data_IF_454451681683
#
_entry.id   IF_454451681683
#
_cell.length_a   1.000
_cell.length_b   1.000
_cell.length_c   1.000
_cell.angle_alpha   90.00
_cell.angle_beta   90.00
_cell.angle_gamma   90.00
#
_symmetry.space_group_name_H-M   'P 1'
#
loop_
_entity.id
_entity.type
_entity.pdbx_description
1 polymer ?
#
# COMPACT_ATOMS: atom_id res chain seq x y z
N UNK A 1 -1.83 -2.50 -13.40
CA UNK A 1 -0.49 -3.08 -12.58
C UNK A 1 -0.12 -4.50 -13.92
N UNK A 2 -0.47 -5.45 -13.94
CA UNK A 2 -0.28 -6.47 -14.57
C UNK A 2 0.01 -6.68 -15.78
N UNK A 3 -1.24 -5.69 -16.46
CA UNK A 3 -0.25 -5.24 -18.02
C UNK A 3 0.59 -4.53 -18.36
N UNK A 4 1.11 -3.43 -17.30
CA UNK A 4 2.74 -2.66 -17.42
C UNK A 4 3.44 -4.06 -17.05
N UNK A 5 3.45 -4.96 -16.28
CA UNK A 5 4.60 -5.71 -16.09
C UNK A 5 4.91 -6.82 -17.20
N UNK A 6 3.62 -6.77 -17.96
CA UNK A 6 3.67 -8.17 -19.40
C UNK A 6 4.31 -6.79 -20.37
N UNK A 7 3.94 -5.90 -20.36
CA UNK A 7 4.33 -4.80 -21.36
C UNK A 7 6.06 -5.03 -21.07
N UNK A 8 6.38 -4.52 -19.87
CA UNK A 8 8.03 -4.33 -19.40
C UNK A 8 9.01 -5.28 -20.12
N UNK A 9 8.00 -6.72 -19.66
CA UNK A 9 8.59 -8.32 -20.10
C UNK A 9 8.97 -8.33 -21.20
N UNK A 10 7.63 -8.31 -22.62
CA UNK A 10 7.77 -8.12 -23.70
C UNK A 10 8.65 -7.32 -24.26
N UNK A 11 8.80 -5.79 -23.66
CA UNK A 11 9.85 -4.95 -24.18
C UNK A 11 11.29 -5.41 -23.93
N UNK A 12 11.85 -5.92 -22.88
CA UNK A 12 13.07 -6.64 -22.69
C UNK A 12 13.03 -8.01 -22.98
N UNK A 13 11.96 -8.71 -23.42
CA UNK A 13 12.72 -9.57 -24.54
C UNK A 13 12.72 -9.28 -25.79
N UNK A 14 12.09 -8.42 -26.23
CA UNK A 14 12.49 -7.99 -27.25
C UNK A 14 13.94 -7.13 -27.58
N UNK A 15 13.85 -6.77 -26.70
CA UNK A 15 15.37 -5.57 -26.32
C UNK A 15 16.63 -7.10 -26.87
N UNK A 16 16.83 -8.15 -25.33
CA UNK A 16 17.32 -9.21 -25.51
C UNK A 16 17.44 -9.85 -26.85
N UNK A 17 16.75 -10.12 -27.62
CA UNK A 17 16.28 -11.19 -29.12
C UNK A 17 17.21 -10.20 -29.90
N UNK A 18 17.00 -8.60 -29.85
CA UNK A 18 17.69 -8.05 -30.53
C UNK A 18 19.31 -7.65 -30.15
N UNK A 19 19.80 -8.00 -28.82
CA UNK A 19 21.10 -7.90 -28.74
C UNK A 19 21.66 -9.58 -29.23
N UNK A 20 21.01 -10.40 -28.85
CA UNK A 20 21.69 -11.62 -28.76
C UNK A 20 21.95 -12.06 -30.84
N UNK A 21 21.12 -11.52 -31.94
CA UNK A 21 21.26 -11.27 -32.79
C UNK A 21 22.50 -10.56 -33.18
N UNK A 22 22.66 -9.32 -32.61
CA UNK A 22 23.60 -8.01 -32.90
C UNK A 22 25.19 -8.64 -32.73
N UNK A 23 25.19 -9.38 -31.49
CA UNK A 23 26.46 -9.65 -30.85
C UNK A 23 26.74 -10.90 -31.26
N UNK A 24 25.59 -11.67 -31.83
CA UNK A 24 25.92 -13.05 -31.93
C UNK A 24 25.93 -14.23 -30.75
N UNK A 25 25.48 -13.48 -29.78
CA UNK A 25 25.27 -14.35 -28.58
C UNK A 25 24.83 -15.58 -28.05
N UNK A 26 25.64 -16.92 -28.38
CA UNK A 26 24.76 -18.27 -28.11
C UNK A 26 24.43 -18.25 -26.63
N UNK A 27 22.73 -18.26 -26.60
CA UNK A 27 22.36 -18.88 -25.61
C UNK A 27 22.56 -20.18 -25.22
N UNK A 28 23.22 -20.10 -24.25
CA UNK A 28 23.65 -21.45 -23.59
C UNK A 28 22.83 -22.30 -22.35
N UNK A 29 21.76 -21.86 -22.36
CA UNK A 29 20.49 -22.76 -22.49
C UNK A 29 20.69 -23.41 -20.75
N UNK A 30 21.75 -22.76 -19.74
CA UNK A 30 21.55 -23.11 -18.19
C UNK A 30 21.58 -21.38 -18.09
N UNK A 31 20.23 -21.46 -17.10
CA UNK A 31 19.94 -20.22 -16.72
C UNK A 31 20.34 -19.36 -15.47
N UNK A 32 21.74 -20.38 -15.18
CA UNK A 32 22.79 -19.50 -14.48
C UNK A 32 24.23 -20.03 -14.25
N UNK A 33 25.21 -19.55 -14.81
CA UNK A 33 26.60 -20.23 -15.17
C UNK A 33 27.40 -19.05 -14.17
N UNK A 34 27.92 -19.48 -12.88
CA UNK A 34 28.43 -18.35 -12.00
C UNK A 34 30.05 -17.79 -13.11
N UNK A 35 30.55 -16.85 -13.42
CA UNK A 35 31.57 -16.43 -13.47
C UNK A 35 32.75 -16.85 -13.41
N UNK A 36 32.78 -16.76 -11.66
CA UNK A 36 33.25 -17.36 -10.83
C UNK A 36 32.70 -18.08 -9.27
N UNK A 37 33.81 -18.33 -7.97
CA UNK A 37 33.39 -18.84 -6.97
C UNK A 37 32.73 -17.46 -5.96
N UNK A 38 33.51 -16.39 -6.30
CA UNK A 38 32.71 -15.12 -5.40
C UNK A 38 31.07 -15.17 -6.29
N UNK A 39 31.14 -14.76 -7.54
CA UNK A 39 29.74 -14.81 -7.78
C UNK A 39 29.25 -16.02 -7.55
N UNK A 40 29.43 -16.99 -7.17
CA UNK A 40 28.47 -18.58 -6.78
C UNK A 40 28.15 -17.81 -5.38
N UNK A 41 29.33 -17.59 -4.29
CA UNK A 41 28.87 -17.65 -3.11
C UNK A 41 28.00 -16.19 -2.99
N UNK A 42 28.51 -14.83 -3.76
CA UNK A 42 27.56 -13.71 -3.38
C UNK A 42 25.91 -13.80 -3.25
N UNK A 43 25.70 -14.71 -4.85
CA UNK A 43 24.12 -15.01 -5.17
C UNK A 43 23.48 -15.74 -4.38
N UNK A 44 24.16 -17.25 -3.53
CA UNK A 44 23.70 -17.45 -2.19
C UNK A 44 23.50 -16.96 -1.39
N UNK A 45 24.56 -15.90 -0.98
CA UNK A 45 24.14 -15.23 0.21
C UNK A 45 23.19 -14.25 -0.17
N UNK A 46 23.02 -13.52 -1.24
CA UNK A 46 21.54 -12.73 -1.06
C UNK A 46 20.75 -13.58 -1.89
N UNK A 47 20.08 -14.37 -2.20
CA UNK A 47 19.03 -15.81 -2.22
C UNK A 47 19.00 -15.74 -0.46
N UNK A 48 19.85 -16.15 0.30
CA UNK A 48 19.77 -16.44 1.84
C UNK A 48 19.51 -15.15 2.12
N UNK A 49 20.13 -14.09 2.27
CA UNK A 49 19.47 -12.92 3.28
C UNK A 49 17.93 -12.17 2.14
N UNK A 50 17.45 -12.55 1.36
CA UNK A 50 15.84 -12.47 0.73
C UNK A 50 14.85 -13.29 1.45
N UNK A 51 15.96 -14.57 1.32
CA UNK A 51 14.96 -15.51 1.99
C UNK A 51 14.40 -15.12 3.81
N UNK A 52 15.55 -14.94 4.26
CA UNK A 52 15.19 -14.24 5.35
C UNK A 52 14.49 -13.02 5.18
N UNK A 53 14.23 -11.97 5.14
CA UNK A 53 13.52 -10.98 4.59
C UNK A 53 12.23 -11.22 4.43
N UNK A 54 12.03 -12.29 3.28
CA UNK A 54 10.70 -12.36 3.24
C UNK A 54 9.71 -13.38 4.40
N UNK A 55 10.71 -14.26 5.15
CA UNK A 55 10.12 -14.64 6.17
C UNK A 55 9.90 -13.77 7.11
N UNK A 56 10.61 -12.38 7.74
CA UNK A 56 10.73 -11.44 8.54
C UNK A 56 8.85 -11.18 7.78
N UNK A 57 9.21 -9.91 6.91
CA UNK A 57 8.27 -9.85 5.87
C UNK A 57 6.65 -10.30 6.35
N UNK A 58 6.73 -11.73 5.95
CA UNK A 58 5.42 -12.17 6.81
C UNK A 58 5.13 -11.88 7.85
N UNK A 59 6.29 -12.40 8.86
CA UNK A 59 5.54 -12.48 10.17
C UNK A 59 5.42 -11.74 10.77
N UNK A 60 5.41 -10.14 10.18
CA UNK A 60 5.20 -8.49 10.59
C UNK A 60 3.63 -8.13 9.29
N UNK A 61 3.42 -9.26 8.57
CA UNK A 61 2.38 -8.78 7.76
C UNK A 61 2.57 -7.65 6.97
N UNK A 62 3.70 -7.37 6.59
CA UNK A 62 4.21 -6.24 6.04
C UNK A 62 4.87 -6.74 4.72
N UNK A 63 3.94 -6.63 3.82
CA UNK A 63 4.45 -7.16 2.50
C UNK A 63 4.16 -6.11 1.36
N UNK A 64 4.63 -5.03 1.16
CA UNK A 64 4.50 -4.35 -0.19
C UNK A 64 4.93 -5.37 -1.42
N UNK A 65 4.35 -5.06 -2.55
CA UNK A 65 4.93 -6.26 -3.67
C UNK A 65 6.10 -5.30 -4.28
N UNK A 66 6.13 -4.04 -4.11
CA UNK A 66 7.58 -3.65 -4.65
C UNK A 66 8.70 -3.94 -3.87
N UNK A 67 9.01 -4.07 -2.94
CA UNK A 67 10.51 -5.11 -2.21
C UNK A 67 10.70 -6.08 -3.38
N UNK A 68 10.03 -7.07 -3.59
CA UNK A 68 10.58 -8.15 -4.70
C UNK A 68 11.16 -7.46 -6.14
N UNK A 69 10.62 -6.35 -6.48
CA UNK A 69 11.56 -5.45 -7.95
C UNK A 69 12.86 -4.91 -6.72
N UNK A 70 12.76 -4.77 -5.67
CA UNK A 70 13.98 -4.25 -5.23
C UNK A 70 15.04 -4.95 -4.95
N UNK A 71 14.45 -6.49 -4.56
CA UNK A 71 15.08 -7.38 -4.08
C UNK A 71 15.83 -8.16 -5.67
N UNK A 72 15.19 -8.07 -6.49
CA UNK A 72 15.26 -8.68 -7.92
C UNK A 72 16.33 -7.99 -8.44
N UNK A 73 16.28 -6.18 -8.29
CA UNK A 73 17.14 -5.47 -8.68
C UNK A 73 18.99 -5.81 -7.96
N UNK A 74 18.71 -5.85 -7.10
CA UNK A 74 20.11 -6.40 -6.02
C UNK A 74 20.51 -7.42 -6.32
N UNK A 75 19.89 -8.37 -7.07
CA UNK A 75 20.42 -10.30 -7.45
C UNK A 75 20.78 -9.72 -8.70
N UNK A 76 20.12 -9.41 -9.66
CA UNK A 76 20.28 -8.85 -11.03
C UNK A 76 21.55 -7.98 -11.27
N UNK A 77 21.63 -7.09 -10.69
CA UNK A 77 22.44 -6.38 -10.56
C UNK A 77 23.78 -6.40 -10.04
N UNK A 78 23.71 -7.37 -8.80
CA UNK A 78 25.02 -8.42 -8.76
C UNK A 78 25.69 -9.42 -9.76
N UNK A 79 24.69 -9.93 -10.36
CA UNK A 79 25.13 -10.57 -11.99
C UNK A 79 25.74 -9.89 -12.94
N UNK A 80 24.72 -8.82 -13.07
CA UNK A 80 25.33 -8.20 -14.11
C UNK A 80 26.56 -7.71 -13.69
N UNK A 81 26.64 -7.21 -12.86
CA UNK A 81 28.44 -6.43 -12.34
C UNK A 81 29.03 -7.60 -12.08
N UNK A 82 29.25 -9.18 -11.97
CA UNK A 82 30.10 -9.92 -12.09
C UNK A 82 30.60 -10.22 -13.24
N UNK A 83 29.52 -10.35 -14.03
CA UNK A 83 29.29 -11.00 -15.67
C UNK A 83 30.11 -9.89 -16.10
N UNK A 84 29.73 -8.63 -16.09
CA UNK A 84 30.83 -7.01 -16.74
C UNK A 84 31.95 -7.13 -16.69
N UNK A 85 32.11 -7.89 -15.10
CA UNK A 85 33.86 -7.63 -14.53
C UNK A 85 34.71 -8.75 -14.79
N UNK A 86 34.10 -9.78 -14.95
CA UNK A 86 34.82 -11.11 -15.01
C UNK A 86 35.09 -11.76 -16.31
N UNK A 87 33.52 -11.34 -17.17
CA UNK A 87 33.15 -12.35 -18.58
C UNK A 87 32.78 -11.34 -19.32
N UNK A 88 33.92 -10.32 -19.41
CA UNK A 88 33.36 -9.47 -20.96
C UNK A 88 33.20 -9.90 -21.97
N UNK A 89 34.06 -10.43 -22.46
CA UNK A 89 34.39 -10.87 -23.72
C UNK A 89 33.09 -11.95 -24.62
N UNK A 90 32.54 -12.63 -23.95
CA UNK A 90 30.70 -13.22 -24.28
C UNK A 90 29.98 -12.49 -24.50
N UNK A 91 30.24 -10.73 -23.93
CA UNK A 91 29.09 -9.67 -23.77
C UNK A 91 27.63 -10.46 -23.17
N UNK A 92 27.72 -11.64 -22.57
CA UNK A 92 26.53 -12.24 -21.85
C UNK A 92 25.77 -11.14 -20.94
N UNK A 93 26.41 -10.14 -20.51
CA UNK A 93 26.26 -9.14 -19.10
C UNK A 93 25.38 -7.82 -19.91
N UNK A 94 25.32 -8.01 -20.95
CA UNK A 94 24.31 -7.04 -22.07
C UNK A 94 22.71 -7.61 -22.08
N UNK A 95 23.08 -8.76 -21.47
CA UNK A 95 21.69 -9.33 -21.49
C UNK A 95 20.77 -9.33 -19.77
N UNK A 96 21.84 -9.59 -19.23
CA UNK A 96 21.44 -9.63 -17.52
C UNK A 96 21.33 -7.86 -17.16
N UNK A 97 22.60 -7.06 -18.06
CA UNK A 97 21.82 -5.58 -17.90
C UNK A 97 20.84 -4.80 -18.01
N UNK A 98 20.24 -5.73 -19.35
CA UNK A 98 19.06 -5.43 -20.09
C UNK A 98 18.03 -5.76 -18.92
N UNK A 99 17.91 -7.22 -18.55
CA UNK A 99 16.84 -7.97 -17.22
C UNK A 99 17.21 -6.55 -15.82
N UNK A 100 18.42 -5.93 -15.33
CA UNK A 100 18.31 -5.03 -14.47
C UNK A 100 17.60 -3.70 -14.95
N UNK A 101 17.74 -3.01 -16.31
CA UNK A 101 16.88 -2.32 -16.66
C UNK A 101 15.41 -2.58 -17.13
N UNK A 102 14.48 -3.53 -17.28
CA UNK A 102 13.35 -3.96 -17.30
C UNK A 102 13.08 -3.85 -15.61
N UNK A 103 13.69 -4.76 -14.67
CA UNK A 103 13.28 -4.62 -13.05
C UNK A 103 13.66 -3.51 -12.84
N UNK A 104 14.57 -2.67 -12.89
CA UNK A 104 14.68 -1.12 -12.44
C UNK A 104 13.44 -0.10 -12.95
N UNK A 105 12.61 -0.30 -14.24
CA UNK A 105 11.69 0.56 -14.85
C UNK A 105 10.31 -0.36 -14.05
N UNK A 106 10.30 -1.58 -13.34
CA UNK A 106 9.19 -1.95 -12.87
C UNK A 106 9.01 -1.13 -11.34
N UNK A 107 10.17 -1.54 -10.87
CA UNK A 107 10.66 -0.79 -9.09
C UNK A 107 10.49 0.37 -9.40
N UNK A 108 10.95 1.46 -10.05
CA UNK A 108 10.35 2.46 -10.19
C UNK A 108 9.17 3.08 -10.28
N UNK A 109 8.42 2.42 -10.97
CA UNK A 109 6.73 2.51 -11.65
C UNK A 109 5.52 2.17 -10.46
N UNK A 110 6.40 0.79 -9.63
CA UNK A 110 5.64 0.12 -8.61
C UNK A 110 5.80 1.40 -7.54
N UNK A 111 6.99 2.20 -7.05
CA UNK A 111 6.66 3.47 -6.16
C UNK A 111 6.22 4.43 -6.74
N UNK A 112 6.36 4.46 -8.00
CA UNK A 112 5.33 5.83 -8.38
C UNK A 112 3.79 5.93 -7.90
N UNK A 113 3.49 4.47 -7.85
CA UNK A 113 1.86 3.93 -7.89
C UNK A 113 1.97 3.93 -6.27
N UNK A 114 2.43 3.35 -5.71
CA UNK A 114 2.62 3.17 -4.10
C UNK A 114 2.14 4.76 -3.26
N UNK A 115 3.63 5.42 -4.22
CA UNK A 115 3.67 6.96 -3.22
C UNK A 115 2.54 7.76 -4.20
N UNK A 116 1.91 7.65 -5.15
CA UNK A 116 0.96 8.51 -4.97
C UNK A 116 0.03 9.09 -4.33
N UNK A 117 -0.17 10.09 -4.14
CA UNK A 117 -1.35 10.90 -3.66
C UNK A 117 -2.34 10.93 -4.07
N UNK A 118 -3.75 11.09 -3.45
CA UNK A 118 -4.79 11.39 -3.79
C UNK A 118 -5.43 12.36 -2.77
N UNK A 119 -6.73 13.18 -2.81
CA UNK A 119 -7.60 13.44 -1.85
C UNK A 119 -8.83 12.84 -1.74
N UNK A 120 -9.20 13.01 -0.53
CA UNK A 120 -10.44 12.61 0.34
C UNK A 120 -11.34 12.87 -1.02
N UNK A 121 -12.16 14.08 -1.53
CA UNK A 121 -12.49 14.13 -2.11
C UNK A 121 -12.68 13.47 -3.58
N UNK A 122 -10.86 13.07 -4.16
CA UNK A 122 -10.89 12.74 -5.17
C UNK A 122 -11.34 11.37 -5.29
N UNK A 123 -11.37 10.34 -4.02
CA UNK A 123 -11.48 9.34 -3.73
C UNK A 123 -12.89 8.70 -3.87
N UNK A 124 -13.51 10.13 -3.25
CA UNK A 124 -14.99 9.77 -2.87
C UNK A 124 -15.79 10.23 -4.36
N UNK A 125 -15.64 10.96 -4.91
CA UNK A 125 -16.01 11.61 -6.42
C UNK A 125 -15.93 10.31 -7.34
N UNK A 126 -14.59 9.48 -7.66
CA UNK A 126 -14.49 8.09 -8.28
C UNK A 126 -15.73 7.11 -8.02
N UNK A 127 -15.96 6.95 -6.86
CA UNK A 127 -16.93 5.92 -6.28
C UNK A 127 -18.36 6.16 -6.45
N UNK A 128 -18.78 7.77 -6.56
CA UNK A 128 -20.22 8.26 -6.72
C UNK A 128 -20.71 7.74 -4.93
N UNK A 129 -20.39 7.54 -4.64
CA UNK A 129 -20.51 6.50 -3.24
C UNK A 129 -21.63 7.95 -2.30
N UNK A 130 -20.65 8.91 -2.01
CA UNK A 130 -21.26 10.20 -0.99
C UNK A 130 -21.37 11.21 -2.09
N UNK A 131 -22.11 11.85 -1.75
CA UNK A 131 -22.25 13.29 -2.13
C UNK A 131 -22.35 14.13 -0.57
N UNK A 132 -21.52 14.55 -0.88
CA UNK A 132 -20.89 15.76 0.48
C UNK A 132 -22.14 17.24 0.39
N UNK A 133 -22.59 17.03 -0.72
CA UNK A 133 -23.91 18.28 -0.80
C UNK A 133 -25.27 18.13 -0.26
N UNK A 134 -25.35 16.72 -0.01
CA UNK A 134 -26.60 15.90 0.25
C UNK A 134 -26.77 15.54 1.72
N UNK A 135 -25.79 15.85 2.53
CA UNK A 135 -25.61 14.93 3.66
C UNK A 135 -26.61 15.55 4.87
N UNK A 136 -27.36 14.73 5.35
CA UNK A 136 -28.36 15.13 5.91
C UNK A 136 -27.97 14.88 7.71
N UNK A 137 -27.33 14.00 8.09
CA UNK A 137 -27.30 13.31 9.41
C UNK A 137 -25.65 13.05 9.07
N UNK A 138 -24.88 12.51 10.44
CA UNK A 138 -23.50 11.85 10.70
C UNK A 138 -23.67 11.36 11.48
N UNK A 139 -23.47 10.42 11.91
CA UNK A 139 -23.50 9.19 13.07
C UNK A 139 -22.07 9.18 13.18
N UNK A 140 -21.25 9.07 14.65
CA UNK A 140 -20.21 8.90 14.67
C UNK A 140 -20.23 7.84 16.19
N UNK A 141 -19.26 7.35 15.77
CA UNK A 141 -19.56 5.96 16.84
C UNK A 141 -17.76 6.08 17.14
N UNK A 142 -17.07 5.88 18.14
CA UNK A 142 -15.91 5.77 19.01
C UNK A 142 -15.97 4.68 19.35
N UNK A 143 -14.96 3.37 19.21
CA UNK A 143 -15.06 2.37 19.03
C UNK A 143 -13.43 1.50 19.46
N UNK A 144 -13.46 0.75 20.39
CA UNK A 144 -12.16 0.18 21.15
C UNK A 144 -12.25 -1.88 20.33
N UNK A 145 -11.16 -1.92 20.40
CA UNK A 145 -11.03 -3.51 20.16
C UNK A 145 -11.67 -3.72 21.52
N UNK A 146 -12.07 -5.35 21.68
CA UNK A 146 -11.98 -5.90 22.46
C UNK A 146 -11.40 -7.55 22.45
N UNK A 147 -9.68 -7.27 22.87
CA UNK A 147 -9.47 -8.23 22.86
C UNK A 147 -10.27 -9.75 23.80
N UNK A 148 -10.91 -9.55 24.70
CA UNK A 148 -11.40 -10.79 25.58
C UNK A 148 -12.28 -11.41 25.01
N UNK A 149 -12.86 -10.58 23.52
CA UNK A 149 -13.51 -10.67 22.77
C UNK A 149 -13.19 -12.20 22.17
N UNK A 150 -14.57 -13.48 22.74
CA UNK A 150 -14.51 -14.95 22.29
C UNK A 150 -15.27 -14.98 21.27
N UNK A 151 -16.00 -14.23 20.92
CA UNK A 151 -17.14 -13.83 19.34
C UNK A 151 -17.09 -13.09 18.99
N UNK A 152 -16.96 -13.06 17.35
CA UNK A 152 -16.37 -12.24 16.35
C UNK A 152 -17.46 -10.97 15.93
N UNK A 153 -18.80 -11.04 16.67
CA UNK A 153 -19.50 -9.70 16.90
C UNK A 153 -19.03 -8.87 18.27
N UNK A 154 -18.64 -9.51 19.06
CA UNK A 154 -17.87 -8.67 20.65
C UNK A 154 -16.91 -8.25 20.19
N UNK A 155 -16.00 -8.37 19.07
CA UNK A 155 -14.64 -7.64 19.18
C UNK A 155 -14.74 -6.34 18.87
N UNK A 156 -15.72 -5.45 19.19
CA UNK A 156 -16.03 -3.88 19.28
C UNK A 156 -16.92 -3.69 20.13
N UNK A 157 -16.29 -2.41 21.28
CA UNK A 157 -16.56 -1.89 22.04
C UNK A 157 -17.18 -0.06 21.74
N UNK A 158 -18.56 0.03 21.61
CA UNK A 158 -18.63 1.40 21.76
C UNK A 158 -18.42 1.93 22.73
N UNK A 159 -17.62 2.97 23.01
CA UNK A 159 -17.49 3.45 24.11
C UNK A 159 -18.34 4.90 24.15
N UNK A 160 -18.69 5.83 23.03
CA UNK A 160 -19.88 7.03 23.12
C UNK A 160 -20.10 7.24 21.55
N UNK A 161 -20.93 7.66 21.30
CA UNK A 161 -21.71 7.70 19.83
C UNK A 161 -22.26 9.21 19.63
N UNK A 162 -22.59 9.99 18.76
CA UNK A 162 -22.81 11.13 18.65
C UNK A 162 -23.75 11.15 17.37
N UNK A 163 -24.91 11.86 17.27
CA UNK A 163 -25.75 12.28 16.11
C UNK A 163 -26.04 13.39 15.50
N UNK A 164 -24.96 13.63 14.37
CA UNK A 164 -24.45 15.40 13.90
C UNK A 164 -25.87 15.97 12.86
N UNK A 165 -26.86 16.34 13.32
CA UNK A 165 -27.82 17.03 11.87
C UNK A 165 -27.73 18.63 12.22
N UNK A 166 -26.61 19.24 12.57
CA UNK A 166 -26.17 20.77 12.58
C UNK A 166 -25.14 20.56 11.55
N UNK A 167 -26.03 21.30 9.81
CA UNK A 167 -25.27 21.75 9.18
C UNK A 167 -24.16 22.45 9.13
N UNK A 168 -24.04 23.62 10.12
CA UNK A 168 -22.45 23.81 10.17
C UNK A 168 -21.73 22.87 10.69
N UNK A 169 -21.41 22.20 11.95
CA UNK A 169 -20.92 20.81 11.79
C UNK A 169 -20.76 20.11 11.00
N UNK A 170 -21.74 19.49 10.10
CA UNK A 170 -21.67 18.76 9.01
C UNK A 170 -20.36 19.32 8.23
N UNK A 171 -20.82 20.68 7.62
CA UNK A 171 -19.82 21.32 6.57
C UNK A 171 -18.27 21.83 7.57
N UNK A 172 -18.34 21.51 8.99
CA UNK A 172 -17.08 21.71 9.03
C UNK A 172 -15.88 20.05 8.98
N UNK A 173 -16.82 19.41 9.54
CA UNK A 173 -16.06 18.12 8.73
C UNK A 173 -16.26 17.39 7.47
N UNK A 174 -16.78 17.87 6.63
CA UNK A 174 -17.11 17.81 5.18
C UNK A 174 -15.20 18.71 4.81
N UNK A 175 -15.64 20.04 5.34
CA UNK A 175 -14.04 20.37 4.78
C UNK A 175 -12.75 20.20 5.56
N UNK A 176 -13.16 19.14 6.66
CA UNK A 176 -11.62 18.87 7.16
C UNK A 176 -11.08 17.47 6.76
N UNK A 177 -11.92 16.88 6.39
CA UNK A 177 -12.48 15.10 5.77
C UNK A 177 -11.55 15.58 4.02
N UNK A 178 -12.19 16.77 3.43
CA UNK A 178 -11.70 17.10 1.93
C UNK A 178 -9.99 17.52 1.95
N UNK A 179 -9.75 18.30 2.66
CA UNK A 179 -8.63 18.95 3.02
C UNK A 179 -7.30 17.24 3.18
N UNK A 180 -7.81 16.60 3.74
CA UNK A 180 -7.01 15.15 3.75
C UNK A 180 -6.54 14.34 2.79
N UNK A 181 -5.34 14.51 2.49
CA UNK A 181 -3.73 14.06 1.98
C UNK A 181 -4.22 12.15 1.95
N UNK A 182 -4.08 11.32 1.03
CA UNK A 182 -4.72 10.04 1.18
C UNK A 182 -3.56 9.30 0.43
N UNK A 183 -3.11 8.53 0.86
CA UNK A 183 -2.21 7.57 0.43
C UNK A 183 -2.45 6.01 0.12
N UNK A 184 -3.27 5.51 -0.87
CA UNK A 184 -3.66 4.10 -1.29
C UNK A 184 -2.78 2.78 -0.35
N UNK A 185 -3.66 2.18 0.51
CA UNK A 185 -2.73 1.00 0.82
C UNK A 185 -3.50 -0.55 1.00
N UNK A 186 -2.19 -1.04 0.03
CA UNK A 186 -2.91 -2.50 0.00
C UNK A 186 -2.68 -3.41 1.45
N UNK A 187 -3.89 -2.93 2.38
CA UNK A 187 -3.81 -3.30 3.73
C UNK A 187 -2.66 -3.47 4.91
N UNK A 188 -3.02 -2.30 6.06
CA UNK A 188 -2.70 -3.34 7.40
C UNK A 188 -4.01 -2.91 8.75
N UNK A 189 -4.34 -4.31 8.87
CA UNK A 189 -4.60 -3.57 10.49
C UNK A 189 -4.11 -3.05 11.11
N UNK A 190 -4.09 -1.43 11.37
CA UNK A 190 -3.28 -0.48 12.03
C UNK A 190 -4.02 -1.29 13.85
N UNK A 191 -3.70 0.03 14.42
CA UNK A 191 -3.78 -0.01 15.35
C UNK A 191 -5.77 0.17 16.01
N UNK A 192 -5.83 -1.14 16.62
CA UNK A 192 -7.48 -1.23 16.35
C UNK A 192 -8.22 -0.70 17.90
N UNK A 193 -7.21 -0.39 18.54
CA UNK A 193 -7.27 -0.20 19.85
C UNK A 193 -8.21 1.52 19.83
N UNK A 194 -8.01 2.34 19.33
CA UNK A 194 -9.28 2.99 19.49
C UNK A 194 -9.10 3.93 17.90
N UNK A 195 -10.94 3.84 17.36
CA UNK A 195 -10.87 4.53 16.11
C UNK A 195 -12.29 4.79 16.27
N UNK A 196 -13.25 5.60 14.79
CA UNK A 196 -14.13 6.15 14.69
C UNK A 196 -15.03 5.57 13.67
N UNK A 197 -16.07 5.41 13.90
CA UNK A 197 -17.10 4.78 12.35
C UNK A 197 -18.03 6.01 11.41
N UNK A 198 -17.89 6.50 11.00
CA UNK A 198 -19.15 7.64 10.66
C UNK A 198 -19.83 6.43 9.57
N UNK A 199 -20.89 6.91 9.81
CA UNK A 199 -21.84 6.91 8.54
C UNK A 199 -22.86 8.47 8.65
N UNK A 200 -22.55 8.31 7.23
CA UNK A 200 -22.88 9.43 6.12
C UNK A 200 -24.22 9.28 5.97
N UNK A 201 -25.08 9.86 6.32
CA UNK A 201 -26.46 9.68 5.53
C UNK A 201 -27.03 10.69 4.73
N UNK A 202 -27.26 10.22 3.82
CA UNK A 202 -27.35 10.86 2.53
C UNK A 202 -28.26 9.94 1.70
N UNK A 203 -28.38 10.45 0.18
CA UNK A 203 -29.24 9.34 -0.51
C UNK A 203 -28.32 7.63 -0.55
N UNK A 204 -27.25 7.43 -0.21
CA UNK A 204 -26.98 6.50 0.06
C UNK A 204 -26.26 6.35 1.22
N UNK A 205 -26.52 5.28 1.83
CA UNK A 205 -25.92 4.86 3.21
C UNK A 205 -24.16 4.51 2.75
N UNK A 206 -23.12 5.87 3.13
CA UNK A 206 -21.61 5.23 3.31
C UNK A 206 -21.07 5.45 4.84
N UNK A 207 -20.17 4.33 4.83
CA UNK A 207 -19.43 4.34 6.04
C UNK A 207 -17.71 4.41 6.13
N UNK A 208 -17.17 5.26 7.06
CA UNK A 208 -15.86 5.55 7.07
C UNK A 208 -15.15 4.79 8.42
N UNK A 209 -14.40 4.49 8.52
CA UNK A 209 -13.62 4.31 9.39
C UNK A 209 -12.25 4.79 9.60
N UNK A 210 -11.97 5.46 10.63
CA UNK A 210 -10.70 6.58 10.77
C UNK A 210 -10.04 6.52 11.97
N UNK A 211 -8.67 6.41 12.04
CA UNK A 211 -7.82 5.67 12.73
C UNK A 211 -6.74 6.75 13.07
N UNK A 212 -5.98 6.58 13.85
CA UNK A 212 -4.98 7.87 13.90
C UNK A 212 -4.16 8.20 12.52
N UNK A 213 -4.00 7.05 11.96
CA UNK A 213 -3.10 6.97 10.95
C UNK A 213 -3.55 6.59 9.50
N UNK A 214 -4.59 6.60 9.52
CA UNK A 214 -5.05 5.86 8.56
C UNK A 214 -6.75 6.10 8.62
N UNK A 215 -7.37 5.74 7.22
CA UNK A 215 -8.93 5.86 7.07
C UNK A 215 -9.38 4.57 6.46
N UNK A 216 -10.13 4.27 6.36
CA UNK A 216 -11.19 2.88 5.52
C UNK A 216 -12.63 3.65 5.01
N UNK A 217 -12.36 3.76 3.47
CA UNK A 217 -13.51 4.17 2.86
C UNK A 217 -13.83 3.02 2.13
N UNK A 218 -15.29 2.45 2.59
CA UNK A 218 -16.04 1.32 1.49
C UNK A 218 -14.96 0.19 1.52
N UNK A 219 -14.21 0.03 3.11
CA UNK A 219 -13.34 -1.40 2.66
C UNK A 219 -11.98 -0.94 2.16
N UNK A 220 -11.69 0.26 1.21
CA UNK A 220 -10.69 0.55 0.76
C UNK A 220 -9.37 1.32 1.73
N UNK A 221 -8.61 0.82 2.03
CA UNK A 221 -7.74 1.61 2.94
C UNK A 221 -6.64 2.76 2.25
N UNK A 222 -6.37 3.73 3.23
CA UNK A 222 -6.03 4.83 2.58
C UNK A 222 -5.24 5.60 4.07
N UNK A 223 -3.76 5.25 3.78
CA UNK A 223 -2.82 6.14 4.67
C UNK A 223 -2.76 7.29 4.60
N UNK A 224 -3.14 8.21 6.03
CA UNK A 224 -3.31 9.80 5.84
C UNK A 224 -2.09 9.90 5.84
N UNK A 225 -1.59 11.44 4.75
CA UNK A 225 -0.34 11.98 5.06
C UNK A 225 0.13 13.17 5.45
N UNK A 226 0.88 13.16 6.74
CA UNK A 226 0.81 13.98 7.85
C UNK A 226 0.20 13.66 8.78
N UNK A 227 0.25 14.32 9.54
CA UNK A 227 -0.82 14.30 10.83
C UNK A 227 -2.86 13.94 10.27
N UNK A 228 -3.34 13.25 11.04
CA UNK A 228 -4.60 13.38 10.60
C UNK A 228 -5.55 14.19 11.63
N UNK A 229 -5.83 15.42 10.75
CA UNK A 229 -5.99 16.26 11.92
C UNK A 229 -7.48 16.13 12.45
N UNK A 230 -8.14 15.04 10.86
CA UNK A 230 -9.47 14.72 11.74
C UNK A 230 -9.70 13.79 12.88
N UNK A 231 -8.81 13.32 12.86
CA UNK A 231 -8.96 12.52 14.01
C UNK A 231 -8.94 12.90 15.21
N UNK A 232 -8.13 13.98 15.05
CA UNK A 232 -7.90 14.94 16.26
C UNK A 232 -9.07 15.69 16.32
N UNK A 233 -9.38 16.19 15.20
CA UNK A 233 -11.23 16.54 15.83
C UNK A 233 -12.33 16.02 16.36
N UNK A 234 -11.69 14.55 16.21
CA UNK A 234 -13.15 13.56 16.59
C UNK A 234 -13.03 13.55 18.18
N UNK A 235 -11.61 13.84 18.71
CA UNK A 235 -11.09 13.24 19.61
C UNK A 235 -11.52 14.32 20.79
N UNK A 236 -11.56 15.67 20.02
CA UNK A 236 -11.45 17.20 20.48
C UNK A 236 -12.64 17.91 20.77
N UNK A 237 -13.34 17.43 19.47
CA UNK A 237 -14.56 17.98 19.56
C UNK A 237 -15.47 17.66 20.69
N UNK A 238 -16.45 18.72 20.88
CA UNK A 238 -17.43 18.87 21.90
C UNK A 238 -18.88 18.77 21.16
N UNK A 239 -18.82 17.16 21.04
CA UNK A 239 -20.23 16.50 19.84
C UNK A 239 -21.35 15.93 21.45
N UNK A 240 -22.48 16.35 21.41
CA UNK A 240 -23.31 15.36 22.06
C UNK A 240 -22.83 13.83 22.33
N UNK A 241 -22.30 13.60 22.90
CA UNK A 241 -21.64 12.27 23.27
C UNK A 241 -22.45 11.43 24.19
N UNK A 242 -22.97 10.67 23.64
CA UNK A 242 -24.15 9.51 24.82
C UNK A 242 -22.72 8.34 24.83
N UNK A 243 -22.77 7.71 25.61
CA UNK A 243 -22.16 6.50 26.32
C UNK A 243 -23.52 5.19 26.13
N UNK A 244 -23.34 4.35 25.51
CA UNK A 244 -24.48 3.34 25.29
C UNK A 244 -24.39 2.36 26.77
N UNK A 245 -25.63 2.54 27.29
CA UNK A 245 -25.24 1.37 28.74
C UNK A 245 -25.58 2.22 29.88
N UNK A 246 -25.31 3.52 29.66
CA UNK A 246 -25.35 4.36 31.27
C UNK A 246 -26.87 4.69 30.93
N UNK A 247 -27.89 4.28 32.09
CA UNK A 247 -28.98 4.49 31.84
C UNK A 247 -28.86 6.08 32.28
N UNK A 248 -30.11 6.84 32.08
CA UNK A 248 -30.57 8.36 32.44
C UNK A 248 -30.74 7.90 34.54
N UNK A 249 -30.48 8.53 35.35
CA UNK A 249 -30.69 8.14 36.45
C UNK A 249 -31.69 9.57 36.83
#
# INVERSE_FOLDING_TARGET
MLYFIIAVLILTSIINRYIQKKYNIIPDGVAFRPVNNMHKWGERVILLVGLILAIILYMISYVEYYIIFGYLLILLGFRAFMEYKYDREEKEYLLTTTSVGGIGLLLIISLFIVFQTTTFSETIEDDQMLNLDSIESVEIYNNQSNEDAKELWNQEIVKREAVIENQQMINQIVDELSSIELRKRMINKGDQDNFYRLYFRSTFYSSMVVYDTYLTIDGNAYKVVGNNDFYDLLEEADFDWNKPGEKEE
#
